data_IF_050957910207
#
_entry.id   IF_050957910207
#
_cell.length_a   1.000
_cell.length_b   1.000
_cell.length_c   1.000
_cell.angle_alpha   90.00
_cell.angle_beta   90.00
_cell.angle_gamma   90.00
#
_symmetry.space_group_name_H-M   'P 1'
#
loop_
_entity.id
_entity.type
_entity.pdbx_description
1 polymer ?
#
# COMPACT_ATOMS: atom_id res chain seq x y z
N UNK A 1 -0.60 26.82 -3.31
CA UNK A 1 -1.56 27.76 -2.80
C UNK A 1 -1.56 27.81 -1.51
N UNK A 2 -0.89 27.61 -0.43
CA UNK A 2 -0.63 27.55 0.67
C UNK A 2 -1.25 28.80 1.80
N UNK A 3 -2.36 28.37 2.62
CA UNK A 3 -3.12 29.74 3.37
C UNK A 3 -2.19 30.20 4.25
N UNK A 4 -1.07 30.23 4.82
CA UNK A 4 0.07 30.74 5.12
C UNK A 4 0.39 32.00 5.35
N UNK A 5 -0.38 32.93 5.27
CA UNK A 5 0.07 34.06 5.02
C UNK A 5 -0.97 34.40 6.26
N UNK A 6 -0.42 35.06 6.89
CA UNK A 6 -0.76 36.11 7.90
C UNK A 6 0.23 37.52 8.34
N UNK A 7 0.08 38.35 7.86
CA UNK A 7 0.50 39.86 8.44
C UNK A 7 1.55 40.20 8.59
N UNK A 8 2.85 39.14 9.55
CA UNK A 8 4.03 39.80 9.94
C UNK A 8 4.66 38.28 9.65
N UNK A 9 5.68 38.73 9.16
CA UNK A 9 6.81 37.63 8.65
C UNK A 9 7.33 36.94 9.68
N UNK A 10 6.92 36.27 10.82
CA UNK A 10 7.13 35.56 11.85
C UNK A 10 6.79 34.07 11.37
N UNK A 11 7.56 33.09 11.40
CA UNK A 11 7.45 31.89 11.45
C UNK A 11 6.81 31.21 12.72
N UNK A 12 5.50 30.59 11.98
CA UNK A 12 4.96 29.72 13.24
C UNK A 12 5.23 28.72 13.70
N UNK A 13 5.34 28.42 15.07
CA UNK A 13 5.75 27.29 15.91
C UNK A 13 5.45 25.82 15.05
N UNK A 14 6.60 25.10 15.47
CA UNK A 14 5.99 23.80 14.88
C UNK A 14 5.78 22.43 15.44
N UNK A 15 4.57 21.98 15.24
CA UNK A 15 4.33 21.00 16.22
C UNK A 15 4.14 19.30 15.93
N UNK A 16 4.22 18.34 16.54
CA UNK A 16 3.95 16.91 16.35
C UNK A 16 2.56 16.70 16.54
N UNK A 17 1.69 16.48 16.29
CA UNK A 17 0.47 16.63 16.37
C UNK A 17 0.03 15.01 16.49
N UNK A 18 -0.48 13.70 16.84
CA UNK A 18 -0.38 12.61 16.79
C UNK A 18 -2.03 11.73 17.73
N UNK A 19 -2.33 10.93 17.67
CA UNK A 19 -3.15 10.36 18.28
C UNK A 19 -3.13 8.56 18.17
N UNK A 20 -4.01 8.27 19.09
CA UNK A 20 -3.74 6.84 18.98
C UNK A 20 -5.24 5.90 18.81
N UNK A 21 -6.08 4.94 18.65
CA UNK A 21 -6.83 3.95 18.55
C UNK A 21 -6.41 2.99 19.25
N UNK A 22 -7.62 1.84 19.92
CA UNK A 22 -6.76 0.44 19.86
C UNK A 22 -7.97 -0.04 18.92
N UNK A 23 -7.32 -1.15 18.11
CA UNK A 23 -7.84 -1.70 16.93
C UNK A 23 -7.56 -3.29 17.51
N UNK A 24 -8.55 -4.13 17.04
CA UNK A 24 -8.48 -5.74 17.58
C UNK A 24 -8.18 -6.10 15.42
N UNK A 25 -7.21 -6.73 15.55
CA UNK A 25 -6.52 -7.84 14.77
C UNK A 25 -7.39 -8.54 14.34
N UNK A 26 -8.59 -8.64 13.79
CA UNK A 26 -8.71 -10.22 12.98
C UNK A 26 -8.29 -10.73 11.90
N UNK A 27 -7.99 -12.03 11.85
CA UNK A 27 -7.63 -13.00 10.91
C UNK A 27 -8.34 -13.86 11.10
N UNK A 28 -8.93 -14.63 9.42
CA UNK A 28 -9.71 -15.74 9.14
C UNK A 28 -9.43 -16.55 8.20
N UNK A 29 -8.97 -17.89 8.17
CA UNK A 29 -8.60 -18.65 7.24
C UNK A 29 -9.49 -19.76 7.22
N UNK A 30 -9.53 -20.47 5.88
CA UNK A 30 -10.35 -21.73 5.25
C UNK A 30 -9.10 -22.76 6.02
N UNK A 31 -10.15 -23.50 6.59
CA UNK A 31 -9.22 -25.42 7.34
C UNK A 31 -10.31 -26.83 6.69
N UNK A 32 -9.76 -27.51 6.06
CA UNK A 32 -10.63 -29.08 6.20
C UNK A 32 -9.58 -29.63 7.32
N UNK A 33 -10.41 -29.54 8.15
CA UNK A 33 -10.21 -30.84 9.23
C UNK A 33 -11.33 -31.36 10.02
N UNK A 34 -10.89 -32.67 10.80
CA UNK A 34 -11.94 -33.62 10.72
C UNK A 34 -13.10 -33.04 12.14
N UNK A 35 -12.62 -32.20 12.66
CA UNK A 35 -12.77 -31.42 13.91
C UNK A 35 -12.44 -30.01 14.02
N UNK A 36 -13.01 -29.21 14.81
CA UNK A 36 -13.20 -28.33 15.30
C UNK A 36 -11.12 -27.96 16.06
N UNK A 37 -11.35 -28.71 16.22
CA UNK A 37 -9.90 -28.64 17.70
C UNK A 37 -8.94 -28.99 16.67
N UNK A 38 -9.66 -29.87 15.62
CA UNK A 38 -8.01 -30.14 14.55
C UNK A 38 -8.03 -29.09 13.76
N UNK A 39 -9.00 -27.97 13.51
CA UNK A 39 -8.76 -27.44 12.60
C UNK A 39 -8.05 -26.15 13.44
N UNK A 40 -8.34 -25.83 14.72
CA UNK A 40 -7.78 -25.12 15.48
C UNK A 40 -5.87 -25.08 15.57
N UNK A 41 -6.05 -26.84 15.68
CA UNK A 41 -4.66 -27.21 15.73
C UNK A 41 -3.36 -26.77 14.49
N UNK A 42 -4.27 -27.34 13.79
CA UNK A 42 -3.89 -26.55 11.89
C UNK A 42 -3.24 -25.31 12.24
N UNK A 43 -4.41 -24.22 11.94
CA UNK A 43 -4.34 -22.87 12.11
C UNK A 43 -3.07 -22.54 13.43
N UNK A 44 -3.07 -22.93 14.38
CA UNK A 44 -1.85 -22.68 14.84
C UNK A 44 -0.53 -23.04 14.87
N UNK A 45 -0.36 -24.42 13.96
CA UNK A 45 0.57 -24.45 13.63
C UNK A 45 0.78 -23.90 12.68
N UNK A 46 0.46 -22.97 11.66
CA UNK A 46 0.51 -22.46 10.43
C UNK A 46 0.93 -20.82 11.05
N UNK A 47 0.32 -20.70 12.07
CA UNK A 47 0.98 -19.06 12.62
C UNK A 47 2.51 -19.05 13.14
N UNK A 48 2.12 -20.11 14.05
CA UNK A 48 3.59 -20.49 15.18
C UNK A 48 4.52 -20.57 13.51
N UNK A 49 4.53 -21.69 12.59
CA UNK A 49 5.55 -21.24 11.00
C UNK A 49 5.42 -20.32 10.22
N UNK A 50 4.73 -19.01 10.49
CA UNK A 50 4.43 -17.67 9.97
C UNK A 50 3.61 -18.37 8.33
N UNK A 51 3.50 -18.83 8.48
CA UNK A 51 2.67 -19.03 6.76
C UNK A 51 1.44 -19.17 6.81
N UNK A 52 0.68 -19.05 7.97
CA UNK A 52 -0.59 -18.40 8.10
C UNK A 52 -1.27 -17.63 6.85
N UNK A 53 -0.71 -17.18 6.67
CA UNK A 53 -0.62 -15.42 5.70
C UNK A 53 -0.65 -15.79 4.11
N UNK A 54 -0.30 -17.11 4.00
CA UNK A 54 0.22 -17.15 2.53
C UNK A 54 -0.54 -17.77 1.30
N UNK A 55 -1.94 -17.51 1.96
CA UNK A 55 -3.15 -17.72 0.86
C UNK A 55 -2.54 -18.64 0.04
N UNK A 56 -2.92 -20.12 0.58
CA UNK A 56 -2.88 -21.45 -0.11
C UNK A 56 -3.98 -21.62 -0.57
N UNK A 57 -4.05 -22.41 -1.77
CA UNK A 57 -5.82 -22.91 -2.20
C UNK A 57 -5.98 -24.20 -0.86
N UNK A 58 -5.09 -24.86 -0.05
CA UNK A 58 -5.50 -25.41 1.05
C UNK A 58 -5.63 -24.84 2.42
N UNK A 59 -5.07 -23.74 2.38
CA UNK A 59 -5.90 -22.88 3.73
C UNK A 59 -5.71 -21.07 3.36
N UNK A 60 -7.21 -20.93 2.58
CA UNK A 60 -7.12 -19.58 2.25
C UNK A 60 -7.30 -18.43 2.98
N UNK A 61 -6.99 -17.17 3.04
CA UNK A 61 -6.90 -15.81 3.70
C UNK A 61 -8.58 -15.70 3.19
N UNK A 62 -9.09 -15.66 4.30
CA UNK A 62 -10.64 -15.18 4.09
C UNK A 62 -10.84 -13.37 4.23
N UNK A 63 -10.15 -13.20 5.55
CA UNK A 63 -10.22 -11.87 6.44
C UNK A 63 -9.02 -11.95 7.05
N UNK A 64 -8.16 -10.84 6.54
CA UNK A 64 -6.80 -9.75 7.53
C UNK A 64 -7.14 -8.49 7.41
N UNK A 65 -7.56 -8.07 8.70
CA UNK A 65 -7.85 -6.68 8.97
C UNK A 65 -7.89 -5.99 10.45
N UNK A 66 -7.65 -4.86 10.75
CA UNK A 66 -8.20 -3.91 12.25
C UNK A 66 -9.45 -3.18 12.37
N UNK A 67 -10.68 -4.03 12.98
CA UNK A 67 -11.29 -3.11 13.10
C UNK A 67 -11.09 -2.77 14.46
N UNK A 68 -11.34 -1.07 14.63
CA UNK A 68 -11.76 0.08 15.47
C UNK A 68 -12.34 -0.46 16.40
N UNK A 69 -12.45 -0.55 17.79
CA UNK A 69 -13.08 -0.85 18.92
C UNK A 69 -14.09 0.25 18.89
N UNK A 70 -15.47 -0.09 18.85
CA UNK A 70 -16.53 0.88 19.05
C UNK A 70 -16.59 1.88 20.33
N UNK A 71 -17.07 3.16 20.42
CA UNK A 71 -17.15 3.84 21.39
C UNK A 71 -15.96 4.90 21.69
N UNK A 72 -14.64 4.37 21.17
CA UNK A 72 -13.45 5.13 21.44
C UNK A 72 -13.83 6.49 20.83
N UNK A 73 -13.09 7.85 21.47
CA UNK A 73 -13.25 9.10 21.54
C UNK A 73 -11.96 9.79 20.76
N UNK A 74 -11.57 10.28 19.87
CA UNK A 74 -10.16 10.52 18.97
C UNK A 74 -9.80 11.61 19.85
N UNK A 75 -8.69 11.33 20.85
CA UNK A 75 -8.38 12.49 21.19
C UNK A 75 -6.94 12.89 20.63
N UNK A 76 -6.39 14.26 20.32
CA UNK A 76 -5.55 14.65 19.58
C UNK A 76 -4.20 15.60 20.53
N UNK A 77 -3.21 14.99 20.32
CA UNK A 77 -2.17 15.57 21.46
C UNK A 77 -0.82 16.44 20.60
N UNK A 78 -1.07 17.40 21.08
CA UNK A 78 0.21 18.05 20.11
C UNK A 78 1.53 18.45 21.02
N UNK A 79 2.54 18.15 20.66
CA UNK A 79 4.17 18.51 21.20
C UNK A 79 4.91 19.73 20.27
N UNK A 80 4.98 20.58 20.70
CA UNK A 80 6.29 21.33 19.97
C UNK A 80 7.45 21.54 19.92
N UNK A 81 7.63 21.65 18.89
CA UNK A 81 8.96 21.16 17.62
C UNK A 81 9.91 22.49 17.06
N UNK A 82 11.41 22.28 17.46
CA UNK A 82 11.87 23.04 16.75
C UNK A 82 12.14 22.70 14.92
N UNK A 83 12.18 21.48 14.62
CA UNK A 83 11.56 20.95 13.71
C UNK A 83 11.18 19.48 13.30
N UNK A 84 10.72 19.28 12.65
CA UNK A 84 9.76 17.90 12.39
C UNK A 84 11.33 16.82 12.07
N UNK A 85 10.89 15.82 12.94
CA UNK A 85 11.58 14.47 12.80
C UNK A 85 11.46 14.06 11.59
N UNK A 86 12.76 13.34 10.77
CA UNK A 86 12.87 12.77 9.54
C UNK A 86 11.03 11.32 9.65
N UNK A 87 10.71 11.44 8.27
CA UNK A 87 9.44 10.01 8.48
C UNK A 87 9.75 8.72 9.00
N UNK A 88 9.16 8.38 9.66
CA UNK A 88 9.20 6.88 10.00
C UNK A 88 9.31 6.41 8.84
N UNK A 89 9.58 4.81 8.73
CA UNK A 89 9.91 3.74 8.11
C UNK A 89 8.77 2.65 7.16
N UNK A 90 7.64 3.42 8.43
CA UNK A 90 6.26 3.16 7.67
C UNK A 90 5.47 4.20 6.71
N UNK A 91 5.96 5.58 6.45
CA UNK A 91 5.67 6.13 6.00
C UNK A 91 6.07 6.12 4.38
N UNK A 92 7.34 5.80 4.64
CA UNK A 92 7.96 5.33 3.25
C UNK A 92 7.43 4.09 2.64
N UNK A 93 7.10 2.94 3.82
CA UNK A 93 6.15 1.74 3.21
C UNK A 93 4.86 2.37 2.66
N UNK A 94 4.60 2.97 3.03
CA UNK A 94 2.76 3.84 2.77
C UNK A 94 3.09 4.46 1.74
N UNK A 95 4.08 5.39 1.15
CA UNK A 95 4.55 6.11 -0.17
C UNK A 95 5.01 4.64 -0.51
N UNK A 96 5.31 4.30 -1.06
CA UNK A 96 5.91 2.74 -1.70
C UNK A 96 4.88 1.97 -1.95
N UNK A 97 3.89 1.95 -1.39
CA UNK A 97 2.20 0.99 -1.44
C UNK A 97 1.38 1.81 -2.42
N UNK A 98 1.55 3.09 -2.30
CA UNK A 98 0.72 4.17 -2.97
C UNK A 98 1.06 4.17 -4.38
N UNK A 99 2.37 4.29 -4.37
CA UNK A 99 3.11 4.43 -5.53
C UNK A 99 3.12 3.54 -6.70
N UNK A 100 3.35 2.19 -5.66
CA UNK A 100 2.82 0.89 -7.20
C UNK A 100 1.80 0.39 -7.08
N UNK A 101 0.19 1.19 -6.53
CA UNK A 101 -1.19 1.34 -7.44
C UNK A 101 -1.23 2.38 -8.16
N UNK A 102 -0.10 3.13 -8.46
CA UNK A 102 0.07 3.94 -9.66
C UNK A 102 0.72 3.29 -10.66
N UNK A 103 1.40 3.13 -10.76
CA UNK A 103 2.35 2.20 -10.90
C UNK A 103 1.19 1.38 -11.79
N UNK A 104 0.83 0.72 -11.32
CA UNK A 104 0.16 -0.86 -11.68
C UNK A 104 -1.32 0.11 -12.72
N UNK A 105 -1.82 1.00 -11.91
CA UNK A 105 -3.08 1.79 -13.72
C UNK A 105 -1.83 1.96 -14.62
N UNK A 106 -0.84 2.58 -14.92
CA UNK A 106 -0.18 3.07 -15.91
C UNK A 106 0.23 1.38 -16.65
N UNK A 107 0.72 0.66 -15.72
CA UNK A 107 0.67 -0.81 -16.67
C UNK A 107 -0.72 -1.66 -17.62
N UNK A 108 -1.49 -1.17 -16.77
CA UNK A 108 -3.01 -1.20 -17.51
C UNK A 108 -3.06 -0.18 -18.36
N UNK A 109 -2.97 0.69 -18.55
CA UNK A 109 -2.72 1.86 -19.34
C UNK A 109 -2.31 1.39 -20.61
N UNK A 110 -0.67 0.79 -20.48
CA UNK A 110 0.11 0.48 -21.37
C UNK A 110 -0.49 -1.14 -21.86
N UNK A 111 -1.04 -2.05 -20.96
CA UNK A 111 -1.58 -3.47 -22.06
C UNK A 111 -2.46 -2.67 -23.09
N UNK A 112 -3.86 -2.02 -22.59
CA UNK A 112 -4.91 -1.62 -23.34
C UNK A 112 -4.38 -0.73 -24.12
N UNK A 113 -3.22 -0.63 -24.76
CA UNK A 113 -2.72 0.52 -25.94
C UNK A 113 -1.61 -0.91 -27.13
N UNK A 114 -1.54 -1.71 -26.27
CA UNK A 114 -0.75 -3.11 -26.59
C UNK A 114 -1.88 -3.47 -27.80
N UNK A 115 -1.29 -4.48 -29.02
CA UNK A 115 -1.80 -4.87 -29.74
C UNK A 115 -2.20 -6.23 -28.92
N UNK A 116 -3.25 -6.67 -29.56
CA UNK A 116 -4.42 -7.82 -29.12
C UNK A 116 -2.88 -8.97 -29.03
N UNK A 117 -2.94 -9.54 -27.88
CA UNK A 117 -2.09 -10.93 -27.88
C UNK A 117 -1.81 -11.40 -29.08
N UNK A 118 -3.11 -12.10 -29.60
CA UNK A 118 -2.88 -12.86 -30.50
C UNK A 118 -2.75 -12.56 -31.91
N UNK A 119 -2.50 -11.23 -32.13
CA UNK A 119 -1.59 -10.55 -32.92
C UNK A 119 -0.34 -10.71 -33.27
N UNK A 120 0.11 -10.31 -32.01
CA UNK A 120 1.76 -10.60 -31.25
C UNK A 120 2.49 -11.67 -31.67
N UNK A 121 1.28 -12.63 -31.33
CA UNK A 121 1.87 -14.49 -31.21
C UNK A 121 3.06 -14.98 -32.41
N UNK A 122 2.45 -14.40 -33.38
CA UNK A 122 2.58 -14.70 -34.95
C UNK A 122 3.49 -13.75 -35.57
N UNK A 123 4.50 -12.90 -34.66
CA UNK A 123 5.55 -11.60 -34.78
C UNK A 123 6.91 -12.40 -34.72
N UNK A 124 7.82 -12.27 -35.09
CA UNK A 124 9.20 -12.49 -34.63
C UNK A 124 9.37 -11.71 -33.11
N UNK A 125 10.03 -12.81 -32.54
CA UNK A 125 10.22 -12.07 -31.18
C UNK A 125 11.10 -10.76 -30.47
N UNK A 126 11.77 -10.51 -31.54
CA UNK A 126 12.40 -9.02 -31.93
C UNK A 126 11.88 -8.09 -32.58
N UNK A 127 10.80 -8.21 -32.59
CA UNK A 127 9.75 -7.34 -33.45
C UNK A 127 9.45 -6.52 -32.20
N UNK A 128 9.88 -4.89 -32.47
CA UNK A 128 9.25 -3.83 -31.24
C UNK A 128 8.52 -3.88 -31.84
N UNK A 129 7.65 -3.22 -30.50
CA UNK A 129 6.37 -2.83 -30.61
C UNK A 129 6.20 -1.59 -30.01
N UNK A 130 6.12 -0.90 -31.35
CA UNK A 130 5.81 1.10 -30.63
C UNK A 130 4.42 1.06 -29.63
N UNK A 131 4.90 2.00 -28.63
CA UNK A 131 3.69 2.63 -27.87
C UNK A 131 3.58 4.12 -27.14
N UNK A 132 2.64 4.70 -28.36
CA UNK A 132 2.65 6.61 -28.11
C UNK A 132 1.68 6.50 -26.74
N UNK A 133 2.53 7.37 -25.69
CA UNK A 133 2.01 8.17 -24.41
C UNK A 133 1.52 9.50 -24.52
N UNK A 134 0.80 10.48 -24.17
CA UNK A 134 1.05 11.96 -23.76
C UNK A 134 2.51 12.02 -23.30
N UNK A 135 2.80 13.52 -23.19
CA UNK A 135 4.07 14.04 -22.78
C UNK A 135 4.03 14.00 -20.91
N UNK A 136 1.87 14.09 -20.93
CA UNK A 136 1.82 14.50 -19.69
C UNK A 136 2.31 12.82 -18.45
N UNK A 137 1.09 11.58 -19.35
CA UNK A 137 2.12 10.02 -19.15
C UNK A 137 3.33 9.55 -18.86
N UNK A 138 4.14 10.54 -19.76
CA UNK A 138 5.53 9.86 -19.50
C UNK A 138 5.87 10.86 -18.78
N UNK A 139 6.04 12.02 -18.25
CA UNK A 139 6.28 12.66 -16.70
C UNK A 139 5.87 12.14 -15.59
N UNK A 140 4.34 11.64 -15.60
CA UNK A 140 3.83 10.85 -14.84
C UNK A 140 4.87 9.48 -14.45
N UNK A 141 5.13 9.06 -15.53
CA UNK A 141 6.00 7.69 -15.35
C UNK A 141 7.25 7.76 -14.48
N UNK A 142 7.81 8.78 -15.13
CA UNK A 142 8.99 9.51 -14.71
C UNK A 142 9.31 9.30 -13.22
N UNK A 143 8.39 10.63 -12.76
CA UNK A 143 8.06 10.64 -11.00
C UNK A 143 7.71 9.32 -10.21
N UNK A 144 6.86 8.43 -10.72
CA UNK A 144 6.47 7.37 -10.14
C UNK A 144 8.02 6.82 -10.25
N UNK A 145 8.66 6.06 -11.22
CA UNK A 145 9.87 5.51 -10.95
C UNK A 145 10.82 5.96 -10.15
N UNK A 146 11.40 7.48 -10.31
CA UNK A 146 11.91 7.84 -9.26
C UNK A 146 11.41 7.79 -7.88
N UNK A 147 10.45 8.20 -7.40
CA UNK A 147 9.66 7.61 -6.13
C UNK A 147 10.18 6.04 -5.76
N UNK A 148 10.29 5.15 -6.37
CA UNK A 148 10.86 3.80 -6.13
C UNK A 148 12.21 3.67 -5.69
N UNK A 149 12.74 4.51 -6.72
CA UNK A 149 14.70 4.92 -6.21
C UNK A 149 15.04 5.58 -5.36
N UNK A 150 13.88 6.08 -4.65
CA UNK A 150 14.16 6.84 -3.06
C UNK A 150 13.94 6.29 -1.79
N UNK A 151 13.79 4.95 -1.78
CA UNK A 151 13.28 3.98 -0.71
C UNK A 151 14.09 3.32 -0.05
#
# INVERSE_FOLDING_TARGET
MNKDTRLTGETLPAFMVGYSLDHTHRVVVGIRAGSADAACAVARAAFDAGTLWDDTPDMPLLYDDYEELDGQVLDFDATSVATWPPADVSVHAARLHATAHRLLRFARLADTRLPLAASIETWHPDTLVPMTVTAQQARELRALLDTLDAG
#
